data_IF_908215248418
#
_entry.id   IF_908215248418
#
_cell.length_a   1.000
_cell.length_b   1.000
_cell.length_c   1.000
_cell.angle_alpha   90.00
_cell.angle_beta   90.00
_cell.angle_gamma   90.00
#
_symmetry.space_group_name_H-M   'P 1'
#
loop_
_entity.id
_entity.type
_entity.pdbx_description
1 polymer ?
#
# COMPACT_ATOMS: atom_id res chain seq x y z
N UNK A 1 -12.89 12.04 4.15
CA UNK A 1 -12.98 10.76 4.31
C UNK A 1 -11.34 9.95 4.32
N UNK A 2 -11.78 9.18 5.55
CA UNK A 2 -9.85 8.42 5.63
C UNK A 2 -10.25 7.44 4.59
N UNK A 3 -8.47 7.66 3.71
CA UNK A 3 -7.76 6.93 2.79
C UNK A 3 -7.95 5.24 3.25
N UNK A 4 -9.08 4.79 2.30
CA UNK A 4 -9.53 3.11 2.53
C UNK A 4 -7.81 2.41 2.74
N UNK A 5 -7.38 1.87 3.82
CA UNK A 5 -6.59 0.82 4.27
C UNK A 5 -5.79 0.10 2.85
N UNK A 6 -4.42 0.17 2.66
CA UNK A 6 -4.18 -0.81 1.66
C UNK A 6 -4.46 -2.16 1.49
N UNK A 7 -4.75 -2.91 2.93
CA UNK A 7 -5.33 -4.07 2.75
C UNK A 7 -6.76 -3.99 2.42
N UNK A 8 -7.09 -3.28 3.00
CA UNK A 8 -9.17 -2.90 2.56
C UNK A 8 -8.90 -2.72 0.83
N UNK A 9 -7.80 -2.05 0.20
CA UNK A 9 -8.45 -1.50 -1.25
C UNK A 9 -7.83 -3.06 -1.88
N UNK A 10 -7.20 -3.64 -1.47
CA UNK A 10 -6.67 -4.92 -2.22
C UNK A 10 -7.19 -6.05 -1.83
N UNK A 11 -7.79 -5.95 -0.51
CA UNK A 11 -9.24 -7.09 -0.43
C UNK A 11 -9.68 -6.80 -1.42
N UNK A 12 -10.26 -5.66 -1.76
CA UNK A 12 -11.54 -5.11 -2.25
C UNK A 12 -10.85 -5.62 -4.29
N UNK A 13 -9.78 -5.21 -4.41
CA UNK A 13 -8.78 -5.65 -5.95
C UNK A 13 -8.71 -6.95 -5.93
N UNK A 14 -8.37 -7.83 -5.07
CA UNK A 14 -8.46 -9.18 -4.85
C UNK A 14 -9.86 -9.90 -4.35
N UNK A 15 -10.59 -9.78 -3.83
CA UNK A 15 -11.75 -10.16 -4.11
C UNK A 15 -12.32 -9.85 -5.32
N UNK A 16 -12.43 -9.21 -6.24
CA UNK A 16 -12.54 -8.26 -7.55
C UNK A 16 -11.69 -9.68 -8.44
N UNK A 17 -10.29 -9.42 -8.17
CA UNK A 17 -9.69 -10.45 -8.88
C UNK A 17 -9.76 -12.08 -8.82
N UNK A 18 -10.19 -12.44 -7.47
CA UNK A 18 -10.98 -13.81 -7.30
C UNK A 18 -12.15 -14.08 -7.61
N UNK A 19 -13.26 -12.93 -7.87
CA UNK A 19 -14.63 -12.72 -8.67
C UNK A 19 -14.01 -13.30 -10.18
N UNK A 20 -13.42 -12.30 -10.91
CA UNK A 20 -12.69 -12.30 -11.86
C UNK A 20 -12.36 -13.70 -12.82
N UNK A 21 -11.04 -14.38 -11.96
CA UNK A 21 -10.47 -15.32 -12.16
C UNK A 21 -11.50 -16.70 -11.74
N UNK A 22 -12.30 -16.61 -10.71
CA UNK A 22 -13.53 -17.53 -10.39
C UNK A 22 -14.92 -17.71 -11.68
N UNK A 23 -15.06 -16.37 -12.20
CA UNK A 23 -16.03 -16.40 -13.08
C UNK A 23 -15.00 -17.34 -14.56
N UNK A 24 -13.74 -16.98 -14.78
CA UNK A 24 -12.78 -17.39 -16.03
C UNK A 24 -12.28 -18.77 -15.58
N UNK A 25 -12.71 -19.42 -14.94
CA UNK A 25 -12.28 -20.53 -14.49
C UNK A 25 -12.83 -22.10 -15.48
N UNK A 26 -11.92 -22.39 -16.25
CA UNK A 26 -11.95 -23.68 -17.39
C UNK A 26 -13.68 -24.60 -16.50
N UNK A 27 -13.12 -24.84 -15.13
CA UNK A 27 -14.54 -25.31 -14.88
C UNK A 27 -15.90 -25.31 -14.58
N UNK A 28 -15.82 -23.67 -14.51
CA UNK A 28 -17.50 -23.14 -14.87
C UNK A 28 -17.42 -22.83 -16.31
N UNK A 29 -16.64 -22.74 -17.02
CA UNK A 29 -17.46 -22.83 -18.50
C UNK A 29 -17.68 -24.20 -19.18
N UNK A 30 -16.98 -25.03 -18.36
CA UNK A 30 -17.17 -26.66 -18.33
C UNK A 30 -19.39 -27.08 -17.55
N UNK A 31 -19.37 -26.28 -16.52
CA UNK A 31 -20.08 -26.00 -16.11
C UNK A 31 -21.67 -25.87 -17.06
N UNK A 32 -21.59 -24.51 -16.95
CA UNK A 32 -21.84 -23.41 -18.20
C UNK A 32 -22.86 -24.28 -19.46
N UNK A 33 -21.49 -24.89 -20.24
CA UNK A 33 -21.48 -26.04 -21.54
C UNK A 33 -22.74 -26.88 -21.17
N UNK A 34 -22.25 -27.61 -19.86
CA UNK A 34 -22.63 -28.93 -19.66
C UNK A 34 -24.23 -28.42 -19.71
N UNK A 35 -24.70 -27.57 -18.82
CA UNK A 35 -26.30 -27.45 -18.62
C UNK A 35 -26.98 -26.42 -19.97
N UNK A 36 -26.15 -25.91 -20.63
CA UNK A 36 -26.60 -25.09 -21.99
C UNK A 36 -26.80 -26.59 -23.18
N UNK A 37 -25.78 -27.44 -22.69
CA UNK A 37 -26.30 -28.96 -24.01
C UNK A 37 -27.16 -29.76 -23.25
N UNK A 38 -27.34 -29.99 -21.87
CA UNK A 38 -28.22 -30.56 -21.47
C UNK A 38 -29.61 -29.95 -21.46
N UNK A 39 -29.80 -28.70 -21.31
CA UNK A 39 -31.08 -27.87 -21.24
C UNK A 39 -31.72 -27.94 -23.23
N UNK A 40 -30.48 -28.27 -24.08
CA UNK A 40 -30.84 -28.86 -25.47
C UNK A 40 -31.22 -30.11 -25.73
N UNK A 41 -30.34 -30.97 -25.40
CA UNK A 41 -30.67 -32.58 -25.44
C UNK A 41 -31.52 -33.28 -24.65
N UNK A 42 -31.88 -32.74 -23.25
CA UNK A 42 -32.69 -33.12 -23.04
C UNK A 42 -33.93 -32.31 -21.78
N UNK A 43 -34.45 -31.28 -22.64
CA UNK A 43 -35.34 -30.44 -21.86
C UNK A 43 -35.97 -30.52 -20.79
N UNK A 44 -37.16 -31.58 -20.99
CA UNK A 44 -37.70 -32.31 -20.37
C UNK A 44 -37.30 -33.92 -19.98
N UNK A 45 -36.54 -34.65 -18.87
CA UNK A 45 -36.28 -35.91 -18.86
C UNK A 45 -36.73 -36.43 -17.85
N UNK A 46 -37.89 -35.78 -16.66
CA UNK A 46 -39.02 -36.67 -16.05
C UNK A 46 -40.01 -35.64 -16.28
N UNK A 47 -41.09 -35.88 -17.09
CA UNK A 47 -42.10 -34.94 -17.45
C UNK A 47 -43.33 -35.87 -16.40
N UNK A 48 -43.39 -36.83 -15.95
CA UNK A 48 -44.04 -37.52 -14.91
C UNK A 48 -44.22 -37.30 -13.07
N UNK A 49 -43.04 -36.55 -12.55
CA UNK A 49 -42.24 -36.75 -11.42
C UNK A 49 -42.18 -35.27 -11.37
N UNK A 50 -42.06 -34.64 -12.15
CA UNK A 50 -41.82 -32.91 -11.64
C UNK A 50 -42.18 -31.90 -12.80
N UNK A 51 -43.67 -31.91 -13.65
CA UNK A 51 -44.30 -31.45 -14.19
C UNK A 51 -43.83 -29.71 -14.67
N UNK A 52 -42.77 -29.60 -13.61
CA UNK A 52 -42.74 -27.66 -13.64
C UNK A 52 -40.71 -27.63 -13.99
N UNK A 53 -40.49 -28.88 -14.30
CA UNK A 53 -38.82 -28.95 -14.75
C UNK A 53 -39.20 -28.47 -16.06
N UNK A 54 -38.40 -28.20 -16.57
CA UNK A 54 -38.04 -27.70 -18.38
C UNK A 54 -36.67 -26.90 -18.25
N UNK A 55 -36.37 -26.31 -19.62
CA UNK A 55 -35.10 -26.18 -19.98
C UNK A 55 -34.76 -25.13 -19.46
N UNK A 56 -35.38 -24.05 -18.98
CA UNK A 56 -34.99 -23.61 -17.92
C UNK A 56 -34.11 -23.70 -16.46
N UNK A 57 -35.01 -24.65 -15.76
CA UNK A 57 -34.37 -25.50 -14.57
C UNK A 57 -32.64 -25.90 -14.96
N UNK A 58 -32.62 -26.26 -16.22
CA UNK A 58 -30.84 -26.54 -16.24
C UNK A 58 -30.30 -25.49 -15.92
N UNK A 59 -30.86 -24.14 -16.61
CA UNK A 59 -29.83 -22.94 -16.80
C UNK A 59 -29.91 -22.66 -15.23
N UNK A 60 -30.72 -22.54 -14.48
CA UNK A 60 -31.18 -22.44 -12.70
C UNK A 60 -30.29 -23.21 -11.90
N UNK A 61 -29.75 -23.92 -12.59
CA UNK A 61 -29.24 -25.44 -11.55
C UNK A 61 -27.70 -25.28 -12.07
N UNK A 62 -27.22 -24.55 -13.00
CA UNK A 62 -25.90 -24.24 -13.92
C UNK A 62 -25.72 -22.92 -12.92
N UNK A 63 -26.78 -21.82 -12.60
CA UNK A 63 -26.21 -20.73 -12.13
C UNK A 63 -26.58 -21.00 -10.84
N UNK A 64 -26.94 -21.70 -9.66
CA UNK A 64 -27.13 -21.86 -8.93
C UNK A 64 -25.63 -22.79 -8.09
N UNK A 65 -25.16 -23.93 -9.04
CA UNK A 65 -23.94 -24.20 -8.86
C UNK A 65 -22.59 -23.32 -9.10
N UNK A 66 -22.77 -22.41 -9.97
CA UNK A 66 -21.90 -21.83 -10.12
C UNK A 66 -21.55 -20.65 -9.25
N UNK A 67 -23.02 -19.82 -8.51
CA UNK A 67 -22.86 -19.41 -7.74
C UNK A 67 -22.55 -19.90 -6.35
N UNK A 68 -22.67 -20.84 -6.11
CA UNK A 68 -22.28 -22.01 -4.59
C UNK A 68 -20.74 -21.94 -4.59
N UNK A 69 -19.82 -22.34 -5.99
CA UNK A 69 -18.35 -22.41 -5.94
C UNK A 69 -18.03 -21.40 -6.20
N UNK A 70 -18.97 -19.49 -6.12
CA UNK A 70 -18.12 -18.67 -6.17
C UNK A 70 -18.24 -18.29 -4.39
N UNK A 71 -19.38 -18.43 -4.12
CA UNK A 71 -19.44 -18.42 -2.52
C UNK A 71 -18.73 -18.82 -1.85
N UNK A 72 -18.13 -20.43 -2.48
CA UNK A 72 -17.47 -21.52 -1.78
C UNK A 72 -15.57 -20.83 -1.30
N UNK A 73 -15.40 -19.92 -2.77
CA UNK A 73 -14.00 -19.73 -3.03
C UNK A 73 -13.79 -18.44 -2.47
N UNK A 74 -15.03 -17.63 -2.14
CA UNK A 74 -15.12 -16.23 -1.64
C UNK A 74 -14.61 -16.52 0.49
N UNK A 75 -15.48 -17.78 0.31
CA UNK A 75 -15.06 -18.52 1.89
C UNK A 75 -13.83 -19.13 2.13
N UNK A 76 -13.17 -19.56 1.59
CA UNK A 76 -12.22 -20.63 1.67
C UNK A 76 -10.61 -19.19 1.51
N UNK A 77 -10.53 -19.44 2.97
CA UNK A 77 -9.29 -18.61 3.44
C UNK A 77 -7.83 -18.85 2.52
N UNK A 78 -7.79 -19.65 1.88
CA UNK A 78 -6.27 -20.16 1.06
C UNK A 78 -6.45 -19.52 -0.15
N UNK A 79 -7.61 -19.14 -0.95
CA UNK A 79 -7.43 -18.36 -2.07
C UNK A 79 -6.78 -17.32 -2.42
N UNK A 80 -7.74 -16.55 -1.10
CA UNK A 80 -8.20 -15.35 -0.43
C UNK A 80 -6.77 -14.76 0.08
N UNK A 81 -5.83 -15.67 0.63
CA UNK A 81 -4.14 -15.38 0.95
C UNK A 81 -3.38 -15.52 -0.34
N UNK A 82 -3.35 -16.19 -1.41
CA UNK A 82 -3.07 -15.88 -2.35
C UNK A 82 -2.60 -14.98 -3.46
N UNK A 83 -4.43 -14.71 -3.56
CA UNK A 83 -4.77 -13.48 -4.37
C UNK A 83 -4.37 -11.86 -3.68
N UNK A 84 -4.20 -11.72 -2.58
CA UNK A 84 -3.40 -10.76 -1.51
C UNK A 84 -2.21 -10.90 -1.88
N UNK A 85 -1.34 -12.04 -1.87
CA UNK A 85 -0.08 -12.17 -1.91
C UNK A 85 0.52 -12.10 -3.39
N UNK A 86 -0.42 -12.12 -4.15
CA UNK A 86 0.04 -12.12 -5.79
C UNK A 86 -0.33 -10.29 -6.42
N UNK A 87 -1.00 -10.00 -5.63
CA UNK A 87 -1.67 -8.34 -5.68
C UNK A 87 -0.06 -7.40 -4.96
N UNK A 88 -0.45 -7.92 -3.78
CA UNK A 88 1.30 -7.48 -3.50
C UNK A 88 2.42 -7.47 -3.97
N UNK A 89 3.15 -8.50 -4.11
CA UNK A 89 4.13 -8.50 -5.48
C UNK A 89 4.02 -7.88 -6.75
N UNK A 90 2.64 -7.65 -7.42
CA UNK A 90 2.39 -6.04 -7.81
C UNK A 90 2.91 -4.66 -7.71
N UNK A 91 1.84 -4.74 -6.70
CA UNK A 91 2.05 -3.28 -6.07
C UNK A 91 2.78 -2.83 -4.90
N UNK A 92 3.82 -4.11 -4.83
CA UNK A 92 4.92 -3.63 -3.73
C UNK A 92 6.20 -3.84 -4.67
N UNK A 93 6.05 -3.88 -6.11
CA UNK A 93 7.67 -4.00 -6.83
C UNK A 93 8.57 -2.44 -6.53
N UNK A 94 9.44 -2.37 -6.03
CA UNK A 94 10.96 -1.82 -5.41
C UNK A 94 10.88 -1.25 -7.14
N UNK A 95 10.21 -1.91 -8.15
CA UNK A 95 10.62 -1.44 -9.69
C UNK A 95 9.63 0.27 -9.31
N UNK A 96 11.13 1.33 -9.80
CA UNK A 96 10.21 2.78 -10.06
C UNK A 96 11.35 3.66 -9.00
N UNK A 97 11.44 2.51 -7.80
CA UNK A 97 12.55 3.70 -7.23
C UNK A 97 13.74 3.54 -7.48
N UNK A 98 14.58 4.70 -7.72
CA UNK A 98 15.89 4.72 -8.24
C UNK A 98 17.12 5.23 -7.09
N UNK A 99 16.77 5.42 -6.03
CA UNK A 99 17.47 5.61 -5.06
C UNK A 99 17.98 4.25 -3.97
N UNK A 100 19.80 3.67 -4.22
CA UNK A 100 19.76 2.58 -3.94
C UNK A 100 19.72 2.03 -2.55
N UNK A 101 19.94 2.90 -1.08
CA UNK A 101 19.88 3.05 -0.14
C UNK A 101 18.18 2.99 -0.04
N UNK A 102 17.49 3.60 -0.43
CA UNK A 102 15.70 3.06 -0.12
C UNK A 102 15.17 1.92 -0.71
N UNK A 103 15.66 1.02 -1.97
CA UNK A 103 16.28 0.13 -2.44
C UNK A 103 16.37 -1.30 -1.38
N UNK A 104 17.60 -0.99 -0.87
CA UNK A 104 17.79 -2.14 0.40
C UNK A 104 17.22 -1.84 1.39
N UNK A 105 16.44 -0.82 2.37
CA UNK A 105 15.51 -0.96 2.99
C UNK A 105 14.58 -1.53 2.86
N UNK A 106 13.83 -1.36 1.98
CA UNK A 106 12.98 -1.84 1.31
C UNK A 106 13.03 -3.55 0.98
N UNK A 107 14.07 -3.97 0.43
CA UNK A 107 14.62 -5.43 0.47
C UNK A 107 14.46 -5.94 1.72
N UNK A 108 15.51 -5.54 2.45
CA UNK A 108 15.10 -5.63 4.17
C UNK A 108 13.97 -5.92 4.65
N UNK A 109 12.92 -5.27 5.00
CA UNK A 109 11.48 -5.14 5.19
C UNK A 109 10.78 -6.28 4.69
N UNK A 110 10.84 -6.59 3.10
CA UNK A 110 10.63 -7.75 2.48
C UNK A 110 11.14 -9.09 3.43
N UNK A 111 12.46 -9.21 3.53
CA UNK A 111 13.30 -10.43 3.75
C UNK A 111 12.78 -10.71 5.48
N UNK A 112 12.63 -9.59 6.86
CA UNK A 112 11.60 -9.52 7.51
C UNK A 112 10.18 -9.90 7.39
N UNK A 113 9.30 -9.59 6.36
CA UNK A 113 8.01 -10.46 6.42
C UNK A 113 8.20 -11.75 6.04
N UNK A 114 8.84 -12.25 5.14
CA UNK A 114 9.25 -13.65 4.71
C UNK A 114 9.77 -14.92 5.78
N UNK A 115 10.47 -13.83 6.90
CA UNK A 115 11.20 -14.50 7.96
C UNK A 115 10.13 -14.66 9.12
N UNK A 116 8.93 -13.79 9.18
CA UNK A 116 7.81 -13.49 10.07
C UNK A 116 6.57 -14.84 9.58
N UNK A 117 6.93 -14.43 8.31
CA UNK A 117 5.45 -15.65 7.47
C UNK A 117 5.74 -17.55 8.14
N UNK A 118 7.10 -17.18 8.02
CA UNK A 118 8.09 -18.73 8.24
C UNK A 118 7.68 -18.97 9.54
N UNK A 119 8.24 -17.87 10.30
CA UNK A 119 8.06 -18.25 12.09
C UNK A 119 6.53 -18.68 12.15
N UNK A 120 5.75 -17.79 11.73
CA UNK A 120 4.16 -18.10 12.26
C UNK A 120 3.63 -19.59 11.84
N UNK A 121 3.74 -19.80 10.69
CA UNK A 121 3.38 -20.98 9.75
C UNK A 121 4.46 -22.06 10.59
N UNK A 122 5.57 -21.86 11.34
CA UNK A 122 5.73 -23.26 11.92
C UNK A 122 5.16 -23.48 13.95
N UNK A 123 4.34 -22.43 13.65
CA UNK A 123 3.47 -22.65 15.13
C UNK A 123 2.60 -23.83 14.79
N UNK A 124 2.21 -24.23 16.20
CA UNK A 124 1.32 -25.20 16.35
C UNK A 124 -0.33 -25.02 15.77
N UNK A 125 -0.89 -25.31 15.52
CA UNK A 125 -2.15 -24.95 15.55
C UNK A 125 -3.20 -25.09 16.14
N UNK A 126 -3.84 -23.47 16.31
CA UNK A 126 -4.20 -23.67 17.61
C UNK A 126 -4.90 -21.72 17.38
N UNK A 127 -5.53 -20.86 18.86
CA UNK A 127 -5.93 -19.84 18.68
C UNK A 127 -4.80 -18.89 18.35
N UNK A 128 -3.69 -19.11 19.40
CA UNK A 128 -2.63 -18.03 19.15
C UNK A 128 -1.76 -18.30 17.51
N UNK A 129 -1.56 -19.31 16.86
CA UNK A 129 -2.04 -18.98 15.53
C UNK A 129 -2.39 -18.48 14.57
N UNK A 130 -3.95 -18.16 14.71
CA UNK A 130 -4.77 -17.76 14.03
C UNK A 130 -4.52 -16.24 14.66
N UNK A 131 -4.56 -15.80 15.82
CA UNK A 131 -4.09 -14.52 15.94
C UNK A 131 -2.86 -14.11 15.37
N UNK A 132 -1.91 -14.71 15.32
CA UNK A 132 -0.95 -14.31 14.55
C UNK A 132 -0.99 -14.12 13.13
N UNK A 133 -1.11 -14.97 12.68
CA UNK A 133 -2.11 -14.62 11.19
C UNK A 133 -2.49 -13.64 11.32
N UNK A 134 -3.50 -13.19 12.05
CA UNK A 134 -3.88 -11.91 11.71
C UNK A 134 -3.01 -10.96 11.60
N UNK A 135 -1.91 -10.64 12.55
CA UNK A 135 -0.76 -9.95 13.28
C UNK A 135 -0.05 -9.57 11.44
N UNK A 136 0.24 -10.79 10.95
CA UNK A 136 0.78 -10.69 9.47
C UNK A 136 0.14 -10.09 8.55
N UNK A 137 -1.47 -9.64 8.53
CA UNK A 137 -2.08 -8.73 7.65
C UNK A 137 -1.56 -7.23 7.82
N UNK A 138 -1.24 -7.15 9.12
CA UNK A 138 -1.45 -6.03 9.60
C UNK A 138 0.10 -5.53 9.25
N UNK A 139 1.43 -6.23 9.07
CA UNK A 139 2.16 -5.91 8.34
C UNK A 139 2.47 -5.80 6.95
N UNK A 140 1.47 -6.45 6.13
CA UNK A 140 1.44 -6.39 4.81
C UNK A 140 1.21 -4.91 5.36
N UNK A 141 0.48 -4.20 5.54
CA UNK A 141 -0.37 -2.87 5.33
C UNK A 141 0.88 -1.39 5.88
N UNK A 142 1.82 -2.33 6.89
CA UNK A 142 3.13 -1.24 7.14
C UNK A 142 4.38 -1.32 6.01
N UNK A 143 4.51 -2.52 5.57
CA UNK A 143 5.15 -2.58 4.52
C UNK A 143 4.92 -1.52 3.31
N UNK A 144 3.65 -1.49 2.73
CA UNK A 144 3.07 -0.68 1.85
C UNK A 144 3.30 0.28 2.00
N UNK A 145 3.25 1.21 3.76
CA UNK A 145 3.36 2.66 4.03
C UNK A 145 4.85 3.08 3.91
N UNK A 146 5.85 2.19 3.78
CA UNK A 146 7.06 2.08 3.59
C UNK A 146 7.64 2.13 2.49
N UNK A 147 6.76 1.64 1.53
CA UNK A 147 7.42 1.48 -0.03
C UNK A 147 6.31 3.04 -0.61
N UNK A 148 5.45 3.65 0.06
CA UNK A 148 5.38 5.01 -0.25
C UNK A 148 5.63 6.19 0.18
N UNK A 149 6.24 5.88 1.31
CA UNK A 149 7.03 6.61 1.81
C UNK A 149 9.07 7.13 0.91
N UNK A 150 9.29 5.86 0.23
CA UNK A 150 10.55 5.28 -0.47
C UNK A 150 10.15 6.11 -1.23
N UNK A 151 8.80 5.68 -2.40
CA UNK A 151 8.80 6.36 -3.74
C UNK A 151 8.71 8.06 -3.41
N UNK A 152 7.59 8.28 -2.88
CA UNK A 152 8.00 9.46 -2.32
C UNK A 152 9.09 10.52 -1.74
N UNK A 153 9.91 9.89 -1.23
CA UNK A 153 11.19 10.02 -0.79
C UNK A 153 12.58 10.17 -2.02
N UNK A 154 12.59 9.54 -2.90
CA UNK A 154 13.14 9.14 -4.01
C UNK A 154 12.58 10.06 -5.22
N UNK A 155 11.13 10.41 -5.26
CA UNK A 155 10.76 11.44 -6.17
C UNK A 155 11.26 13.11 -5.54
N UNK A 156 11.38 13.32 -4.73
CA UNK A 156 11.77 14.11 -4.41
C UNK A 156 13.40 14.76 -4.39
N UNK A 157 14.42 13.28 -3.74
CA UNK A 157 15.78 13.27 -4.11
C UNK A 157 15.98 13.23 -5.43
N UNK A 158 15.36 13.12 -6.39
CA UNK A 158 15.30 13.53 -7.92
C UNK A 158 14.73 14.22 -8.41
N UNK A 159 13.93 15.30 -7.92
CA UNK A 159 13.29 16.57 -8.78
C UNK A 159 14.17 17.90 -9.13
N UNK A 160 13.81 18.00 -10.31
CA UNK A 160 15.58 18.74 -11.03
C UNK A 160 14.72 19.91 -10.81
N UNK A 161 13.62 20.72 -10.50
CA UNK A 161 13.09 21.93 -9.96
C UNK A 161 13.35 22.04 -8.60
N UNK A 162 13.55 21.46 -7.76
CA UNK A 162 13.77 21.66 -6.19
C UNK A 162 15.38 21.71 -6.30
N UNK A 163 15.80 20.78 -7.19
CA UNK A 163 17.60 20.58 -6.92
C UNK A 163 17.84 22.26 -7.76
N UNK A 164 17.29 22.24 -8.80
CA UNK A 164 17.78 23.56 -10.03
C UNK A 164 17.66 24.88 -8.91
N UNK A 165 16.42 25.07 -8.27
CA UNK A 165 15.88 26.11 -7.18
C UNK A 165 16.79 26.61 -6.28
N UNK A 166 17.28 25.36 -5.73
CA UNK A 166 18.30 25.44 -4.74
C UNK A 166 18.98 25.74 -5.15
N UNK A 167 19.90 25.39 -6.37
CA UNK A 167 21.50 25.89 -6.41
C UNK A 167 21.27 27.20 -7.23
N UNK A 168 19.94 27.58 -7.62
CA UNK A 168 19.55 28.84 -7.81
C UNK A 168 19.76 30.26 -7.07
N UNK A 169 19.54 29.92 -5.41
CA UNK A 169 18.81 30.60 -4.27
C UNK A 169 20.66 30.68 -3.91
N UNK A 170 21.18 29.70 -3.80
CA UNK A 170 23.03 30.23 -3.65
C UNK A 170 23.38 31.24 -3.90
N UNK A 171 23.05 31.58 -5.59
CA UNK A 171 23.87 32.51 -6.24
C UNK A 171 22.97 33.91 -6.14
N UNK A 172 21.53 33.59 -6.48
CA UNK A 172 21.06 34.78 -6.70
C UNK A 172 20.77 35.82 -5.37
N UNK A 173 19.99 34.89 -4.41
CA UNK A 173 20.16 35.83 -3.13
C UNK A 173 21.22 36.98 -2.27
N UNK A 174 22.80 36.25 -2.53
CA UNK A 174 23.64 36.83 -2.57
C UNK A 174 23.89 37.87 -3.59
N UNK A 175 24.15 37.87 -4.67
CA UNK A 175 23.82 38.77 -5.71
C UNK A 175 22.80 39.91 -5.35
N UNK A 176 21.62 39.53 -5.06
CA UNK A 176 20.77 40.40 -5.08
C UNK A 176 21.03 41.48 -3.78
N UNK A 177 21.71 41.32 -2.75
CA UNK A 177 21.54 41.55 -1.58
C UNK A 177 22.75 42.85 -2.07
N UNK A 178 23.96 42.54 -2.79
CA UNK A 178 25.04 43.06 -3.37
C UNK A 178 24.63 44.07 -4.20
N UNK A 179 23.47 44.41 -5.11
CA UNK A 179 22.64 45.05 -5.77
C UNK A 179 21.81 45.62 -5.01
N UNK A 180 21.57 45.64 -4.01
CA UNK A 180 20.63 45.79 -3.27
C UNK A 180 21.57 47.05 -2.37
N UNK A 181 22.58 46.85 -2.04
CA UNK A 181 23.70 47.75 -1.19
C UNK A 181 24.38 48.77 -2.49
N UNK A 182 23.76 48.72 -3.65
CA UNK A 182 24.44 49.78 -4.55
C UNK A 182 23.52 50.52 -5.16
N UNK A 183 22.56 50.42 -4.92
CA UNK A 183 21.56 51.08 -5.45
C UNK A 183 20.84 51.98 -5.21
N UNK A 184 21.47 53.35 -6.00
CA UNK A 184 21.11 54.38 -5.92
C UNK A 184 19.68 55.13 -5.82
N UNK A 185 18.55 54.57 -6.95
CA UNK A 185 17.66 54.64 -7.05
C UNK A 185 16.37 54.25 -6.41
N UNK A 186 15.66 54.66 -6.06
CA UNK A 186 14.31 54.30 -4.81
C UNK A 186 13.29 53.02 -5.68
N UNK A 187 13.07 53.66 -6.54
CA UNK A 187 12.03 52.18 -7.43
C UNK A 187 13.07 50.73 -7.90
N UNK A 188 14.24 51.21 -7.64
CA UNK A 188 15.26 50.08 -8.50
C UNK A 188 15.18 49.28 -6.91
N UNK A 189 15.64 50.28 -5.78
CA UNK A 189 16.30 49.31 -4.58
C UNK A 189 14.22 48.55 -4.21
N UNK A 190 13.12 49.04 -4.17
CA UNK A 190 12.15 48.71 -3.41
C UNK A 190 11.61 47.39 -4.59
N UNK A 191 12.14 47.28 -5.99
CA UNK A 191 11.78 46.30 -6.89
C UNK A 191 12.69 45.18 -6.03
N UNK A 192 13.91 45.34 -6.17
CA UNK A 192 15.41 44.74 -5.26
C UNK A 192 15.19 44.16 -4.29
N UNK A 193 14.49 44.55 -3.32
CA UNK A 193 14.13 44.24 -1.74
C UNK A 193 12.67 43.55 -1.92
N UNK A 194 11.53 43.84 -2.95
CA UNK A 194 10.36 42.69 -3.19
C UNK A 194 11.06 41.38 -3.77
N UNK A 195 11.90 41.07 -4.69
CA UNK A 195 12.54 40.15 -4.90
C UNK A 195 13.63 39.73 -4.06
N UNK A 196 14.08 39.97 -3.18
CA UNK A 196 15.09 39.30 -2.34
C UNK A 196 14.07 38.69 -1.63
N UNK A 197 12.96 39.54 -1.09
CA UNK A 197 11.99 38.74 0.39
C UNK A 197 11.21 37.64 -0.36
N UNK A 198 10.93 37.79 -1.87
CA UNK A 198 10.46 36.28 -2.77
C UNK A 198 11.29 35.22 -2.56
N UNK A 199 12.54 35.42 -3.09
CA UNK A 199 13.86 34.92 -2.96
C UNK A 199 14.29 34.37 -1.50
N UNK A 200 14.21 34.68 -0.58
CA UNK A 200 14.22 34.41 1.08
C UNK A 200 13.01 33.50 1.17
N UNK A 201 11.71 34.29 1.19
CA UNK A 201 10.82 33.00 1.50
C UNK A 201 10.49 31.44 0.78
N UNK A 202 11.18 31.42 -0.77
CA UNK A 202 11.10 30.53 -1.07
C UNK A 202 12.45 29.64 -0.34
N UNK A 203 13.53 30.26 0.05
CA UNK A 203 14.66 29.40 0.43
C UNK A 203 14.13 28.65 1.76
N UNK A 204 12.93 29.65 2.49
CA UNK A 204 12.31 28.77 3.47
C UNK A 204 11.52 27.73 3.52
N UNK A 205 10.87 27.56 2.54
CA UNK A 205 9.96 27.50 1.81
C UNK A 205 10.62 25.81 1.34
N UNK A 206 11.86 25.57 0.63
CA UNK A 206 12.52 24.67 0.34
C UNK A 206 13.33 23.82 1.97
N UNK A 207 13.66 24.81 2.53
CA UNK A 207 14.31 24.51 3.62
C UNK A 207 13.58 23.57 4.49
N UNK A 208 12.39 23.93 4.83
CA UNK A 208 11.51 23.14 5.80
C UNK A 208 10.78 22.11 5.03
N UNK A 209 10.88 21.81 3.61
CA UNK A 209 10.66 20.49 2.84
C UNK A 209 11.90 19.84 2.71
N UNK A 210 13.06 20.09 2.69
CA UNK A 210 14.22 19.37 3.23
C UNK A 210 14.09 18.62 4.68
N UNK A 211 13.73 19.11 5.46
CA UNK A 211 13.65 18.93 7.15
C UNK A 211 12.60 18.10 7.73
N UNK A 212 11.69 18.06 6.49
CA UNK A 212 10.36 17.16 6.27
C UNK A 212 10.78 15.97 6.12
N UNK A 213 11.59 15.95 5.02
CA UNK A 213 11.89 14.96 3.90
C UNK A 213 13.53 14.07 4.95
N UNK A 214 14.13 14.72 5.42
CA UNK A 214 14.97 14.32 6.32
C UNK A 214 13.87 13.29 7.28
N UNK A 215 13.51 13.84 7.76
CA UNK A 215 12.33 12.84 9.08
C UNK A 215 11.32 12.24 8.73
N UNK A 216 11.07 12.25 7.26
CA UNK A 216 10.64 10.98 6.95
C UNK A 216 11.77 9.56 6.34
N UNK A 217 12.49 10.02 6.27
CA UNK A 217 13.86 9.19 5.80
C UNK A 217 14.42 8.50 7.06
N UNK A 218 14.53 9.13 8.28
CA UNK A 218 14.65 8.63 9.68
C UNK A 218 13.43 7.31 10.16
N UNK A 219 12.26 8.15 9.74
CA UNK A 219 10.95 7.18 9.77
C UNK A 219 10.96 6.43 9.14
N UNK A 220 11.46 5.94 8.09
CA UNK A 220 11.32 4.68 7.51
C UNK A 220 12.47 4.12 8.11
N UNK A 221 13.83 4.19 8.62
CA UNK A 221 14.90 3.57 9.18
C UNK A 221 14.16 2.96 10.50
N UNK A 222 13.45 3.77 11.23
CA UNK A 222 12.59 3.90 13.05
C UNK A 222 11.95 2.15 12.63
N UNK A 223 10.87 2.33 11.34
CA UNK A 223 9.62 1.29 10.80
C UNK A 223 10.61 -0.25 10.37
N UNK A 224 11.73 0.21 9.85
CA UNK A 224 12.89 -1.02 9.32
C UNK A 224 13.32 -1.28 10.72
N UNK A 225 13.63 -0.84 11.80
CA UNK A 225 14.28 -1.34 13.22
C UNK A 225 12.97 -2.20 13.50
N UNK A 226 12.18 -1.54 13.51
CA UNK A 226 11.00 -2.38 14.44
C UNK A 226 10.14 -3.29 13.58
N UNK A 227 10.04 -3.48 12.56
CA UNK A 227 10.03 -4.82 12.12
C UNK A 227 11.03 -6.22 12.58
N UNK A 228 12.31 -5.36 12.42
CA UNK A 228 13.70 -6.54 13.05
C UNK A 228 13.28 -6.89 14.47
N UNK A 229 12.65 -5.82 15.44
CA UNK A 229 12.19 -6.01 16.41
C UNK A 229 10.94 -7.32 16.70
N UNK A 230 9.68 -6.93 15.55
CA UNK A 230 8.64 -7.86 15.61
C UNK A 230 9.08 -9.43 15.65
N UNK A 231 10.06 -9.52 14.29
CA UNK A 231 10.53 -10.75 14.21
C UNK A 231 11.27 -11.27 15.48
N UNK A 232 12.26 -10.42 15.96
CA UNK A 232 12.84 -11.10 16.76
C UNK A 232 11.66 -11.79 18.29
N UNK A 233 10.82 -10.64 18.37
CA UNK A 233 9.65 -11.00 19.37
C UNK A 233 8.95 -11.94 19.06
N UNK A 234 8.51 -12.26 17.57
CA UNK A 234 7.68 -13.53 17.38
C UNK A 234 9.22 -14.69 17.55
N UNK A 235 9.69 -14.85 17.11
CA UNK A 235 11.04 -16.34 17.89
C UNK A 235 10.86 -16.48 19.02
N UNK A 236 10.97 -15.56 20.13
CA UNK A 236 10.46 -15.83 21.58
C UNK A 236 9.73 -16.18 21.95
N UNK A 237 8.33 -16.11 21.21
CA UNK A 237 6.94 -16.42 21.96
C UNK A 237 6.69 -18.02 21.21
N UNK A 238 7.74 -18.59 20.30
CA UNK A 238 7.46 -19.72 19.77
C UNK A 238 8.34 -21.12 20.67
N UNK A 239 8.84 -20.30 21.51
CA UNK A 239 10.09 -20.98 22.56
C UNK A 239 9.46 -21.79 23.90
N UNK A 240 8.21 -20.93 23.85
CA UNK A 240 7.60 -21.31 25.64
C UNK A 240 6.00 -21.20 25.39
N UNK A 241 5.69 -22.12 26.20
CA UNK A 241 3.76 -21.77 26.09
C UNK A 241 3.34 -20.19 26.65
N UNK A 242 3.52 -19.33 25.48
CA UNK A 242 3.12 -17.93 26.24
C UNK A 242 1.73 -17.77 26.02
N UNK A 243 1.51 -16.54 27.17
CA UNK A 243 0.01 -15.90 27.32
C UNK A 243 -0.25 -15.26 26.20
N UNK A 244 -1.51 -15.46 26.12
CA UNK A 244 -2.25 -14.79 24.67
C UNK A 244 -1.84 -12.74 24.99
N UNK A 245 -1.40 -12.54 26.14
CA UNK A 245 -1.12 -10.94 26.45
C UNK A 245 0.44 -10.60 25.57
N UNK A 246 0.98 -11.59 25.18
CA UNK A 246 2.53 -11.11 24.50
C UNK A 246 1.99 -11.05 22.62
N UNK A 247 1.41 -11.63 22.23
CA UNK A 247 0.54 -11.35 20.86
C UNK A 247 -0.13 -10.05 21.01
N UNK A 248 -0.92 -9.65 21.99
CA UNK A 248 -1.62 -8.22 21.92
C UNK A 248 -0.72 -6.97 22.00
N UNK A 249 0.00 -7.27 22.47
CA UNK A 249 1.23 -6.38 22.40
C UNK A 249 2.19 -6.27 21.15
N UNK A 250 2.06 -7.22 20.65
CA UNK A 250 2.63 -7.43 19.59
C UNK A 250 1.65 -7.27 18.35
N UNK A 251 0.66 -7.15 18.53
CA UNK A 251 -0.29 -6.76 17.28
C UNK A 251 -0.68 -4.90 17.72
N UNK A 252 -0.63 -4.32 18.61
CA UNK A 252 -0.77 -3.08 19.38
C UNK A 252 0.25 -2.36 18.84
N UNK A 253 1.61 -2.63 19.17
CA UNK A 253 2.70 -1.92 18.84
C UNK A 253 2.98 -2.43 17.12
N UNK A 254 2.34 -2.97 16.04
CA UNK A 254 2.41 -2.91 14.34
C UNK A 254 1.44 -2.17 14.39
N UNK A 255 0.11 -2.02 15.27
CA UNK A 255 -0.84 -1.37 15.03
C UNK A 255 -0.50 0.24 14.62
N UNK A 256 0.27 0.68 15.83
CA UNK A 256 0.67 2.18 16.22
C UNK A 256 1.51 2.38 15.49
N UNK A 257 2.57 1.61 14.50
CA UNK A 257 3.70 1.32 13.89
C UNK A 257 3.34 1.86 12.30
N UNK A 258 2.26 0.88 11.83
CA UNK A 258 1.44 1.39 10.69
C UNK A 258 0.42 2.72 10.79
N UNK A 259 -0.14 3.00 11.84
CA UNK A 259 -0.66 4.75 12.07
C UNK A 259 0.59 5.89 11.47
N UNK A 260 0.85 5.45 12.58
CA UNK A 260 2.47 6.70 12.47
C UNK A 260 3.12 6.56 11.21
N UNK A 261 3.06 5.58 10.36
CA UNK A 261 3.66 5.57 8.62
C UNK A 261 2.86 6.73 8.21
N UNK A 262 1.52 6.14 8.55
CA UNK A 262 0.01 6.82 7.45
C UNK A 262 0.45 8.04 7.79
N UNK A 263 0.28 8.90 8.65
CA UNK A 263 0.08 10.18 9.40
C UNK A 263 1.39 10.62 8.64
N UNK A 264 2.28 9.89 9.01
CA UNK A 264 3.88 10.79 7.86
C UNK A 264 3.63 10.63 6.28
N UNK A 265 2.94 9.97 5.63
CA UNK A 265 3.10 9.94 4.23
C UNK A 265 1.52 10.76 4.17
N UNK A 266 0.70 11.16 5.22
CA UNK A 266 -0.38 11.92 4.88
C UNK A 266 0.00 13.58 4.88
N UNK A 267 0.86 13.45 5.92
CA UNK A 267 1.58 14.83 6.15
C UNK A 267 2.76 15.82 5.17
N UNK A 268 2.87 14.59 3.86
CA UNK A 268 3.76 15.02 2.85
C UNK A 268 2.98 15.11 1.87
N UNK A 269 1.68 14.23 1.54
CA UNK A 269 1.06 14.40 0.70
C UNK A 269 0.29 16.26 0.72
N UNK A 270 -0.09 16.32 1.81
CA UNK A 270 -0.58 17.97 1.97
C UNK A 270 -0.01 19.02 1.28
N UNK A 271 1.34 18.74 1.43
CA UNK A 271 2.38 20.02 0.67
C UNK A 271 2.43 20.05 -0.72
N UNK A 272 2.87 18.67 -1.53
CA UNK A 272 2.41 18.66 -3.08
C UNK A 272 0.55 19.18 -3.70
N UNK A 273 -0.32 18.88 -3.15
CA UNK A 273 -1.23 19.08 -3.53
C UNK A 273 -1.76 20.84 -3.11
N UNK A 274 -0.70 21.12 -2.51
CA UNK A 274 -0.26 22.72 -2.17
C UNK A 274 0.40 23.10 -3.70
N UNK A 275 1.35 22.59 -3.83
CA UNK A 275 2.30 23.32 -5.08
C UNK A 275 1.30 22.97 -6.70
N UNK A 276 0.78 21.67 -6.68
CA UNK A 276 0.15 21.48 -7.96
C UNK A 276 -1.35 22.65 -7.80
N UNK A 277 -1.72 23.67 -7.47
CA UNK A 277 -2.70 24.62 -6.90
C UNK A 277 -1.81 26.20 -7.02
N UNK A 278 -0.79 26.24 -7.49
CA UNK A 278 -0.85 27.53 -7.47
C UNK A 278 -1.95 28.48 -8.47
N UNK A 279 -2.29 29.82 -8.09
CA UNK A 279 -3.45 30.49 -8.16
C UNK A 279 -3.13 31.02 -9.91
N UNK A 280 -3.72 30.30 -10.66
CA UNK A 280 -3.62 30.35 -12.18
C UNK A 280 -5.36 30.38 -12.20
N UNK A 281 -5.79 30.66 -11.70
CA UNK A 281 -6.96 32.04 -12.46
C UNK A 281 -7.24 33.02 -11.57
#
# INVERSE_FOLDING_TARGET
MPPDSIHNTIDRKARRAIFEHALFRIENAVILAGSILLAYFLPNPLPGLLPWWNWWTWILLGLVAVSAIVVSALTDQREREEAVERLFREEYSIGGIRDKALQEKLKRAEEYHEQINAAVAAQRDGVLKDRLKRTTNDIYDWIGNMVRLARRLDAYRSDPIILGDREALKQSIPNLQHRLAQASDQRVREQLETTLGDQQQLQINISELDNRMQRADLQLDSSLASLGTVYSQLLLIGSKDVDGGQAERLQADISDEVNSLQDVVESINEIYDYQTFGPGQ
#
